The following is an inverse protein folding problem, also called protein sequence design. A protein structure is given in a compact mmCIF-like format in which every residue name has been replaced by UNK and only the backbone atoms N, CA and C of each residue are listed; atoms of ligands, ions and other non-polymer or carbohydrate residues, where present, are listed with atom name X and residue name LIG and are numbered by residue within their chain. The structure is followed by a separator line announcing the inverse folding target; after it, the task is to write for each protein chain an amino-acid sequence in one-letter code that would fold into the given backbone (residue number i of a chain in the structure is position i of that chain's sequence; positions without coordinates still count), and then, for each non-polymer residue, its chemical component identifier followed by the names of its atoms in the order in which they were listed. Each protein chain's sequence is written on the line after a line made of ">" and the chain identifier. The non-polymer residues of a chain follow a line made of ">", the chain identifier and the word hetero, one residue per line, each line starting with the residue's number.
data_IF_830946682114
#
_entry.id   IF_830946682114
#
_cell.length_a   1.000
_cell.length_b   1.000
_cell.length_c   1.000
_cell.angle_alpha   90.00
_cell.angle_beta   90.00
_cell.angle_gamma   90.00
#
_symmetry.space_group_name_H-M   'P 1'
#
loop_
_entity.id
_entity.type
_entity.pdbx_description
1 polymer ?
#
# COMPACT_ATOMS: atom_id res chain seq x y z
N UNK A 1 -19.71 -32.02 6.84
CA UNK A 1 -20.39 -31.32 6.07
C UNK A 1 -21.43 -31.49 5.97
N UNK A 2 -22.55 -31.02 6.41
CA UNK A 2 -23.79 -30.68 6.46
C UNK A 2 -24.76 -30.96 4.92
N UNK A 3 -24.01 -30.45 3.88
CA UNK A 3 -23.85 -30.35 2.28
C UNK A 3 -22.65 -31.33 1.37
N UNK A 4 -22.86 -32.28 0.74
CA UNK A 4 -22.43 -32.63 -0.18
C UNK A 4 -21.15 -31.85 -1.28
N UNK A 5 -19.75 -31.27 -1.10
CA UNK A 5 -19.55 -30.46 -1.78
C UNK A 5 -18.46 -31.22 -2.42
N UNK A 6 -18.80 -32.66 -2.97
CA UNK A 6 -18.01 -33.68 -3.35
C UNK A 6 -17.92 -33.07 -5.25
N UNK A 7 -19.43 -32.14 -5.72
CA UNK A 7 -19.80 -31.97 -6.53
C UNK A 7 -18.90 -30.48 -6.80
N UNK A 8 -19.11 -29.72 -6.33
CA UNK A 8 -18.13 -28.69 -6.51
C UNK A 8 -16.75 -28.45 -6.46
N UNK A 9 -16.11 -28.94 -6.44
CA UNK A 9 -14.83 -29.40 -6.62
C UNK A 9 -14.62 -29.56 -8.06
N UNK A 10 -15.04 -30.64 -8.37
CA UNK A 10 -14.99 -30.46 -10.31
C UNK A 10 -15.72 -29.48 -11.05
N UNK A 11 -16.05 -29.12 -10.40
CA UNK A 11 -17.47 -27.57 -11.15
C UNK A 11 -16.49 -26.37 -10.97
N UNK A 12 -15.90 -26.39 -9.78
CA UNK A 12 -15.43 -24.74 -9.82
C UNK A 12 -13.73 -25.19 -10.07
N UNK A 13 -13.27 -26.44 -10.43
CA UNK A 13 -11.82 -26.37 -11.15
C UNK A 13 -11.87 -26.55 -12.96
N UNK A 14 -13.28 -26.94 -13.12
CA UNK A 14 -13.69 -26.82 -14.65
C UNK A 14 -13.70 -25.51 -14.75
N UNK A 15 -14.84 -25.47 -14.13
CA UNK A 15 -15.25 -23.65 -15.00
C UNK A 15 -14.74 -22.93 -14.94
N UNK A 16 -13.47 -22.47 -13.69
CA UNK A 16 -12.84 -21.64 -13.36
C UNK A 16 -11.52 -22.07 -14.60
N UNK A 17 -11.25 -23.10 -14.63
CA UNK A 17 -10.02 -23.42 -16.02
C UNK A 17 -10.67 -23.33 -17.20
N UNK A 18 -11.97 -23.36 -18.06
CA UNK A 18 -12.68 -22.88 -18.75
C UNK A 18 -12.92 -21.29 -19.17
N UNK A 19 -12.81 -21.01 -18.25
CA UNK A 19 -13.52 -19.41 -17.79
C UNK A 19 -11.97 -18.27 -18.09
N UNK A 20 -11.24 -19.00 -17.25
CA UNK A 20 -9.27 -18.45 -17.38
C UNK A 20 -8.84 -18.89 -19.03
N UNK A 21 -8.70 -19.88 -19.94
CA UNK A 21 -8.34 -20.18 -21.18
C UNK A 21 -9.48 -19.76 -22.03
N UNK A 22 -11.12 -19.94 -22.23
CA UNK A 22 -11.51 -19.52 -22.91
C UNK A 22 -11.53 -17.69 -23.08
N UNK A 23 -11.34 -16.54 -22.82
CA UNK A 23 -11.30 -15.48 -22.80
C UNK A 23 -10.21 -14.92 -22.77
N UNK A 24 -9.90 -13.67 -23.25
CA UNK A 24 -8.61 -12.42 -23.27
C UNK A 24 -9.15 -11.35 -22.51
N UNK A 25 -10.14 -11.26 -21.60
CA UNK A 25 -10.75 -9.97 -20.64
C UNK A 25 -9.85 -10.58 -19.41
N UNK A 26 -9.59 -9.62 -18.72
CA UNK A 26 -8.88 -9.09 -17.78
C UNK A 26 -9.67 -10.04 -16.71
N UNK A 27 -11.12 -9.07 -16.59
CA UNK A 27 -11.98 -9.39 -15.43
C UNK A 27 -12.54 -11.01 -15.67
N UNK A 28 -12.72 -11.21 -16.31
CA UNK A 28 -12.75 -12.86 -16.80
C UNK A 28 -12.33 -13.92 -16.03
N UNK A 29 -11.24 -13.62 -16.57
CA UNK A 29 -9.74 -14.35 -16.49
C UNK A 29 -9.72 -14.28 -14.60
N UNK A 30 -9.52 -13.24 -13.98
CA UNK A 30 -9.45 -12.85 -12.52
C UNK A 30 -10.67 -13.61 -11.91
N UNK A 31 -11.76 -14.10 -12.27
CA UNK A 31 -12.72 -14.93 -11.86
C UNK A 31 -12.77 -16.05 -12.12
N UNK A 32 -12.41 -16.63 -12.92
CA UNK A 32 -11.59 -18.05 -13.28
C UNK A 32 -10.55 -18.62 -12.53
N UNK A 33 -9.64 -17.53 -12.16
CA UNK A 33 -9.26 -18.00 -11.05
C UNK A 33 -9.06 -17.95 -9.82
N UNK A 34 -10.08 -17.37 -9.21
CA UNK A 34 -10.72 -17.20 -8.33
C UNK A 34 -11.25 -18.85 -7.56
N UNK A 35 -12.39 -18.67 -8.53
CA UNK A 35 -12.66 -20.54 -9.02
C UNK A 35 -11.86 -21.33 -9.14
N UNK A 36 -10.87 -21.64 -9.75
CA UNK A 36 -10.17 -22.61 -9.44
C UNK A 36 -9.03 -22.40 -7.73
N UNK A 37 -9.19 -21.38 -7.60
CA UNK A 37 -8.60 -21.19 -6.30
C UNK A 37 -9.53 -21.64 -5.27
N UNK A 38 -10.59 -21.50 -5.04
CA UNK A 38 -11.96 -22.11 -4.61
C UNK A 38 -11.85 -23.94 -4.66
N UNK A 39 -11.89 -24.03 -5.88
CA UNK A 39 -11.61 -25.67 -5.48
C UNK A 39 -10.86 -26.12 -5.29
N UNK A 40 -9.14 -25.63 -5.69
CA UNK A 40 -8.12 -26.15 -4.86
C UNK A 40 -7.98 -26.12 -3.41
N UNK A 41 -8.77 -25.28 -3.04
CA UNK A 41 -9.08 -24.97 -1.04
C UNK A 41 -9.39 -25.96 -0.99
N UNK A 42 -10.95 -26.44 -1.76
CA UNK A 42 -11.68 -27.75 -1.14
C UNK A 42 -11.35 -28.70 -1.06
N UNK A 43 -10.82 -28.69 -2.48
CA UNK A 43 -9.91 -29.84 -2.57
C UNK A 43 -8.89 -30.03 -1.38
N UNK A 44 -8.38 -29.43 -1.18
CA UNK A 44 -7.21 -29.40 -0.14
C UNK A 44 -8.11 -29.86 1.00
N UNK A 45 -8.61 -29.23 1.89
CA UNK A 45 -9.35 -29.27 2.58
C UNK A 45 -10.06 -30.87 2.89
N UNK A 46 -10.42 -31.36 1.69
CA UNK A 46 -10.94 -33.16 1.67
C UNK A 46 -9.50 -33.95 1.98
N UNK A 47 -8.32 -33.81 1.12
CA UNK A 47 -7.14 -34.67 1.22
C UNK A 47 -6.75 -34.26 2.64
N UNK A 48 -6.66 -33.18 3.35
CA UNK A 48 -6.23 -32.82 5.12
C UNK A 48 -7.21 -34.07 5.79
N UNK A 49 -8.55 -33.93 5.54
CA UNK A 49 -9.42 -34.50 5.85
C UNK A 49 -8.94 -35.67 6.01
N UNK A 50 -8.81 -36.46 4.71
CA UNK A 50 -8.93 -38.16 4.31
C UNK A 50 -7.12 -38.52 5.05
N UNK A 51 -6.44 -37.95 5.08
CA UNK A 51 -4.47 -37.73 5.60
C UNK A 51 -4.73 -37.92 7.05
N UNK A 52 -6.12 -37.15 8.01
CA UNK A 52 -6.01 -37.20 9.34
C UNK A 52 -6.79 -38.39 9.63
N UNK A 53 -7.68 -39.57 8.74
CA UNK A 53 -8.42 -40.38 9.64
C UNK A 53 -7.68 -41.67 10.34
N UNK A 54 -6.52 -41.81 9.98
CA UNK A 54 -5.47 -42.57 10.70
C UNK A 54 -5.28 -42.11 12.27
N UNK A 55 -5.60 -40.54 12.95
CA UNK A 55 -5.17 -39.80 13.81
C UNK A 55 -6.88 -40.64 14.86
N UNK A 56 -7.73 -41.18 13.67
CA UNK A 56 -8.75 -41.69 15.04
C UNK A 56 -8.81 -43.07 15.49
N UNK A 57 -7.65 -43.56 14.82
CA UNK A 57 -7.37 -44.63 15.54
C UNK A 57 -6.24 -44.74 16.51
N UNK A 58 -5.57 -43.15 16.37
CA UNK A 58 -4.34 -42.92 17.38
C UNK A 58 -5.07 -43.24 19.09
N UNK A 59 -4.02 -43.85 19.86
CA UNK A 59 -4.11 -43.52 21.61
C UNK A 59 -3.50 -42.23 21.51
N UNK A 60 -2.97 -41.53 21.20
CA UNK A 60 -2.48 -40.06 21.72
C UNK A 60 -3.40 -38.54 21.32
N UNK A 61 -4.31 -38.91 20.05
CA UNK A 61 -5.40 -37.76 19.91
C UNK A 61 -6.05 -37.24 21.20
N UNK A 62 -7.18 -38.56 21.69
CA UNK A 62 -7.75 -38.20 22.83
C UNK A 62 -7.06 -37.61 23.82
N UNK A 63 -5.73 -38.11 23.93
CA UNK A 63 -4.64 -37.17 25.27
C UNK A 63 -4.41 -36.31 24.70
N UNK A 64 -4.40 -35.31 23.29
CA UNK A 64 -3.89 -33.92 23.02
C UNK A 64 -5.17 -33.05 23.14
N UNK A 65 -5.97 -34.01 22.78
CA UNK A 65 -7.46 -33.21 22.83
C UNK A 65 -7.80 -33.03 24.23
N UNK A 66 -7.60 -33.85 24.99
CA UNK A 66 -7.98 -33.61 26.46
C UNK A 66 -6.73 -32.36 27.11
N UNK A 67 -6.08 -32.66 26.99
CA UNK A 67 -4.82 -31.62 27.00
C UNK A 67 -5.44 -30.01 27.10
N UNK A 68 -5.99 -29.69 25.29
CA UNK A 68 -6.27 -28.34 24.93
C UNK A 68 -8.07 -28.28 25.83
N UNK A 69 -8.79 -29.46 25.70
CA UNK A 69 -9.49 -29.49 26.59
C UNK A 69 -10.00 -28.30 28.06
N UNK A 70 -8.54 -29.07 28.30
CA UNK A 70 -8.54 -28.60 30.39
C UNK A 70 -7.47 -27.41 29.90
N UNK A 71 -7.05 -26.98 28.27
CA UNK A 71 -6.30 -25.57 28.85
C UNK A 71 -6.53 -24.67 27.24
N UNK A 72 -7.65 -24.07 27.68
CA UNK A 72 -8.15 -22.93 26.96
C UNK A 72 -7.47 -22.31 26.31
N UNK A 73 -6.42 -21.51 27.13
CA UNK A 73 -5.40 -20.49 27.19
C UNK A 73 -4.07 -21.22 26.01
N UNK A 74 -3.86 -22.59 26.16
CA UNK A 74 -2.43 -22.76 25.36
C UNK A 74 -3.30 -23.41 23.62
N UNK A 75 -4.92 -23.56 24.13
CA UNK A 75 -5.67 -23.92 22.80
C UNK A 75 -5.77 -22.40 22.32
N UNK A 76 -6.30 -21.34 22.74
CA UNK A 76 -6.15 -20.41 21.66
C UNK A 76 -5.23 -19.97 21.04
N UNK A 77 -4.14 -19.60 21.85
CA UNK A 77 -2.70 -19.52 21.79
C UNK A 77 -2.27 -20.38 20.39
N UNK A 78 -2.57 -21.40 20.61
CA UNK A 78 -1.84 -22.45 19.24
C UNK A 78 -2.87 -21.96 17.64
N UNK A 79 -3.93 -21.99 18.07
CA UNK A 79 -4.42 -21.98 16.95
C UNK A 79 -4.22 -20.31 16.28
N UNK A 80 -4.01 -19.23 17.03
CA UNK A 80 -3.44 -17.83 17.02
C UNK A 80 -2.06 -18.18 15.65
N UNK A 81 -1.50 -18.93 16.62
CA UNK A 81 -0.05 -19.11 16.33
C UNK A 81 0.13 -19.64 14.40
N UNK A 82 -1.18 -20.97 14.75
CA UNK A 82 -1.46 -22.04 13.23
C UNK A 82 -2.23 -20.88 12.54
N UNK A 83 -2.96 -19.67 12.55
CA UNK A 83 -3.64 -18.95 11.57
C UNK A 83 -2.42 -17.88 11.16
N UNK A 84 -1.63 -17.43 11.69
CA UNK A 84 -0.64 -16.95 11.70
C UNK A 84 0.28 -16.95 10.91
N UNK A 85 0.48 -18.64 10.95
CA UNK A 85 1.41 -19.19 10.14
C UNK A 85 0.90 -19.77 8.48
N UNK A 86 -0.41 -19.49 8.67
CA UNK A 86 -1.19 -19.91 7.11
C UNK A 86 -1.75 -18.12 6.63
N UNK A 87 -1.11 -17.55 7.38
CA UNK A 87 -1.91 -16.00 7.26
C UNK A 87 -2.86 -15.93 6.26
N UNK A 88 -3.82 -17.26 6.87
CA UNK A 88 -5.79 -17.16 6.60
C UNK A 88 -6.45 -17.25 7.65
N UNK A 89 -7.77 -16.96 7.80
CA UNK A 89 -8.12 -16.78 8.79
C UNK A 89 -9.29 -18.15 8.09
N UNK A 90 -9.67 -17.92 7.78
CA UNK A 90 -10.64 -18.73 6.43
C UNK A 90 -10.29 -20.56 6.60
N UNK A 91 -9.07 -20.29 6.33
CA UNK A 91 -7.98 -21.54 6.06
C UNK A 91 -7.85 -22.42 7.24
N UNK A 92 -7.62 -21.42 8.00
CA UNK A 92 -7.78 -21.90 9.56
C UNK A 92 -9.45 -22.55 10.64
N UNK A 93 -10.14 -21.57 9.97
CA UNK A 93 -11.49 -22.53 10.57
C UNK A 93 -11.80 -23.31 9.92
N UNK A 94 -11.46 -23.61 8.14
CA UNK A 94 -12.61 -24.67 7.29
C UNK A 94 -11.64 -25.97 7.85
N UNK A 95 -10.16 -25.89 8.41
CA UNK A 95 -9.43 -27.12 8.96
C UNK A 95 -9.86 -27.18 10.25
N UNK A 96 -10.23 -26.66 11.04
CA UNK A 96 -10.86 -27.06 12.54
C UNK A 96 -12.56 -27.55 12.41
N UNK A 97 -13.33 -26.44 11.29
CA UNK A 97 -14.50 -27.29 11.02
C UNK A 97 -14.44 -28.94 10.44
N UNK A 98 -12.89 -28.82 9.61
CA UNK A 98 -13.05 -30.26 8.96
C UNK A 98 -12.70 -31.34 9.99
N UNK A 99 -11.97 -30.76 10.80
CA UNK A 99 -11.51 -32.06 12.11
C UNK A 99 -12.68 -32.31 13.19
N UNK A 100 -13.62 -31.54 13.29
CA UNK A 100 -14.71 -31.17 14.33
C UNK A 100 -15.54 -32.39 13.75
N UNK A 101 -15.46 -32.04 12.47
CA UNK A 101 -16.74 -32.84 11.20
C UNK A 101 -16.36 -34.27 11.66
N UNK A 102 -15.13 -34.84 12.09
CA UNK A 102 -14.28 -35.88 11.94
C UNK A 102 -14.64 -36.48 13.35
N UNK A 103 -15.35 -35.46 14.36
CA UNK A 103 -15.56 -36.13 15.76
C UNK A 103 -13.90 -35.43 16.50
N UNK A 104 -13.20 -35.05 16.22
CA UNK A 104 -12.01 -34.77 16.83
C UNK A 104 -11.63 -33.80 17.50
N UNK A 105 -12.65 -32.95 17.46
CA UNK A 105 -12.73 -31.11 18.57
C UNK A 105 -14.05 -31.34 18.91
N UNK A 106 -13.87 -31.35 19.91
CA UNK A 106 -15.30 -30.85 21.25
C UNK A 106 -15.52 -29.72 20.66
N UNK A 107 -17.15 -28.79 20.89
CA UNK A 107 -17.52 -27.85 20.82
C UNK A 107 -16.84 -26.90 21.49
N UNK A 108 -16.46 -27.12 22.32
CA UNK A 108 -16.14 -26.38 23.66
C UNK A 108 -14.48 -25.24 23.01
N UNK A 109 -14.21 -26.41 22.71
CA UNK A 109 -12.35 -26.28 22.09
C UNK A 109 -12.39 -25.71 20.83
N UNK A 110 -13.63 -26.29 20.10
CA UNK A 110 -13.57 -25.63 18.74
C UNK A 110 -13.68 -24.04 18.56
N UNK A 111 -15.06 -23.55 19.36
CA UNK A 111 -15.13 -21.88 19.72
C UNK A 111 -14.22 -21.64 20.43
N UNK A 112 -12.79 -21.67 21.43
CA UNK A 112 -11.93 -21.53 21.58
C UNK A 112 -10.68 -21.18 20.52
N UNK A 113 -10.53 -22.50 19.54
CA UNK A 113 -9.50 -22.30 18.88
C UNK A 113 -10.31 -21.15 17.60
N UNK A 114 -11.36 -21.15 17.56
CA UNK A 114 -11.61 -19.56 16.31
C UNK A 114 -11.27 -18.47 17.10
N UNK A 115 -11.77 -18.46 18.60
CA UNK A 115 -11.32 -17.22 19.25
C UNK A 115 -9.74 -16.88 18.69
N UNK A 116 -9.03 -18.29 18.89
CA UNK A 116 -7.44 -17.94 18.84
C UNK A 116 -6.93 -17.50 17.19
N UNK A 117 -8.13 -17.78 16.41
CA UNK A 117 -8.01 -17.48 14.49
C UNK A 117 -7.77 -16.35 14.38
N UNK A 118 -9.06 -15.72 15.39
CA UNK A 118 -9.46 -14.10 15.03
C UNK A 118 -8.55 -13.37 15.77
N UNK A 119 -7.31 -13.60 16.82
CA UNK A 119 -6.62 -13.45 17.00
C UNK A 119 -5.45 -13.34 16.26
N UNK A 120 -4.72 -14.61 15.81
CA UNK A 120 -3.86 -15.13 14.58
C UNK A 120 -3.94 -13.63 13.75
N UNK A 121 -5.07 -14.07 12.85
CA UNK A 121 -5.32 -13.15 11.82
C UNK A 121 -5.01 -11.56 11.70
N UNK A 122 -5.65 -11.36 13.15
CA UNK A 122 -5.63 -9.80 13.24
C UNK A 122 -3.91 -9.38 13.58
N UNK A 123 -3.03 -9.88 13.62
CA UNK A 123 -1.72 -9.71 13.74
C UNK A 123 -0.96 -9.52 12.44
N UNK A 124 -1.63 -10.29 11.20
CA UNK A 124 -0.89 -9.93 10.09
C UNK A 124 -0.42 -9.22 9.39
N UNK A 125 -1.60 -8.11 9.46
CA UNK A 125 -1.49 -7.31 8.79
C UNK A 125 -0.81 -5.55 9.32
N UNK A 126 -0.61 -5.54 10.38
CA UNK A 126 0.64 -4.95 11.63
C UNK A 126 1.44 -4.99 11.12
N UNK A 127 2.11 -6.81 10.95
CA UNK A 127 3.33 -7.10 10.51
C UNK A 127 3.96 -6.67 9.45
N UNK A 128 2.34 -7.14 8.49
CA UNK A 128 3.02 -6.79 7.16
C UNK A 128 3.69 -5.17 6.41
N UNK A 129 2.71 -4.62 7.44
CA UNK A 129 2.54 -2.82 7.57
C UNK A 129 4.01 -2.38 8.42
N UNK A 130 4.74 -3.01 9.01
CA UNK A 130 5.67 -2.52 9.92
C UNK A 130 6.55 -1.45 9.45
N UNK A 131 6.92 -1.27 8.17
CA UNK A 131 7.54 -0.55 7.47
C UNK A 131 7.11 0.44 6.70
N UNK A 132 5.81 0.82 6.57
CA UNK A 132 5.07 1.82 5.93
C UNK A 132 4.93 3.26 7.22
N UNK A 133 4.30 3.51 5.91
CA UNK A 133 4.23 5.15 6.73
C UNK A 133 3.26 5.49 7.90
N UNK A 134 3.33 5.99 8.88
CA UNK A 134 2.89 6.20 10.11
C UNK A 134 1.05 6.25 9.46
N UNK A 135 0.78 6.38 8.57
CA UNK A 135 -0.94 7.06 8.22
C UNK A 135 -1.54 5.80 8.00
N UNK A 136 -0.45 4.70 7.15
CA UNK A 136 -0.81 3.46 6.51
C UNK A 136 -1.25 2.56 7.60
N UNK A 137 -0.48 2.57 9.03
CA UNK A 137 -0.33 1.58 9.94
C UNK A 137 -1.87 1.64 11.01
N UNK A 138 -2.36 2.88 10.91
CA UNK A 138 -3.08 2.95 11.83
C UNK A 138 -4.54 2.24 11.63
N UNK A 139 -4.61 1.95 10.20
CA UNK A 139 -6.01 0.58 10.12
C UNK A 139 -5.60 -0.42 10.41
N UNK A 140 -4.02 -0.72 10.17
CA UNK A 140 -4.05 -2.45 10.75
C UNK A 140 -4.06 -2.53 12.12
N UNK A 141 -3.02 -1.50 12.73
CA UNK A 141 -3.51 -1.69 14.47
C UNK A 141 -4.75 -1.22 14.52
N UNK A 142 -5.63 -0.72 14.01
CA UNK A 142 -7.21 -0.97 14.57
C UNK A 142 -8.50 -1.81 14.37
N UNK A 143 -7.47 -2.75 13.53
CA UNK A 143 -7.93 -4.42 13.02
C UNK A 143 -7.34 -5.30 14.26
N UNK A 144 -6.40 -4.67 14.54
CA UNK A 144 -5.57 -5.86 15.58
C UNK A 144 -6.44 -5.58 17.26
N UNK A 145 -6.28 -3.86 17.06
CA UNK A 145 -7.83 -3.67 18.81
C UNK A 145 -8.30 -4.68 18.69
N UNK A 146 -9.46 -3.81 17.96
CA UNK A 146 -10.76 -4.63 17.37
C UNK A 146 -10.43 -5.92 17.19
N UNK A 147 -9.94 -6.66 16.91
CA UNK A 147 -10.14 -8.00 16.48
C UNK A 147 -9.57 -9.02 17.25
N UNK A 148 -8.13 -8.39 17.97
CA UNK A 148 -7.51 -9.07 18.80
C UNK A 148 -8.10 -8.78 20.36
N UNK A 149 -8.14 -7.59 20.55
CA UNK A 149 -8.62 -7.59 22.34
C UNK A 149 -9.97 -8.09 22.03
N UNK A 150 -10.52 -7.72 21.25
CA UNK A 150 -12.61 -9.03 20.93
C UNK A 150 -12.23 -9.91 21.18
N UNK A 151 -11.40 -10.71 20.53
CA UNK A 151 -11.54 -12.29 20.84
C UNK A 151 -10.47 -12.63 21.87
N UNK A 152 -9.64 -11.78 22.60
CA UNK A 152 -9.57 -11.60 23.95
C UNK A 152 -9.94 -11.93 25.56
N UNK A 153 -10.87 -10.54 25.15
CA UNK A 153 -12.45 -10.89 26.22
C UNK A 153 -13.22 -11.82 25.74
N UNK A 154 -13.81 -12.42 25.37
CA UNK A 154 -14.56 -13.04 24.21
C UNK A 154 -14.17 -14.68 25.16
N UNK A 155 -12.60 -14.65 24.70
CA UNK A 155 -12.03 -15.94 25.70
C UNK A 155 -12.13 -15.96 27.01
N UNK A 156 -12.16 -14.94 27.81
CA UNK A 156 -12.54 -14.25 29.37
C UNK A 156 -14.00 -14.87 29.61
N UNK A 157 -14.70 -14.03 28.71
CA UNK A 157 -16.01 -14.60 29.53
C UNK A 157 -16.42 -15.04 28.97
N UNK A 158 -16.12 -16.55 28.09
CA UNK A 158 -16.25 -17.82 27.54
C UNK A 158 -15.75 -18.69 28.84
N UNK A 159 -14.69 -18.63 29.26
CA UNK A 159 -14.03 -19.44 30.48
C UNK A 159 -15.44 -18.81 31.20
N UNK A 160 -15.39 -17.53 31.57
CA UNK A 160 -16.03 -17.26 33.10
C UNK A 160 -17.67 -17.66 33.14
N UNK A 161 -18.50 -17.53 32.05
CA UNK A 161 -19.92 -17.59 32.00
C UNK A 161 -20.53 -18.92 31.36
N UNK A 162 -19.19 -19.90 30.96
CA UNK A 162 -19.61 -21.00 30.49
C UNK A 162 -20.64 -21.28 29.73
N UNK A 163 -21.07 -20.55 28.30
CA UNK A 163 -22.37 -20.56 28.00
C UNK A 163 -22.85 -21.87 26.90
N UNK A 164 -23.78 -22.22 26.92
CA UNK A 164 -24.47 -23.25 26.53
C UNK A 164 -24.07 -23.20 24.87
N UNK A 165 -23.30 -24.26 24.58
CA UNK A 165 -22.78 -23.85 23.04
C UNK A 165 -23.60 -24.52 22.24
N UNK A 166 -25.14 -25.14 22.25
CA UNK A 166 -26.13 -26.20 21.54
C UNK A 166 -26.68 -24.62 20.83
N UNK A 167 -26.74 -23.56 21.34
CA UNK A 167 -27.53 -22.73 20.36
C UNK A 167 -26.70 -22.54 19.42
N UNK A 168 -25.59 -22.45 19.25
CA UNK A 168 -24.65 -21.88 17.97
C UNK A 168 -24.81 -23.19 16.55
N UNK A 169 -25.66 -24.21 16.92
CA UNK A 169 -25.82 -25.17 16.23
C UNK A 169 -26.34 -26.64 16.24
N UNK A 170 -27.12 -28.04 15.31
CA UNK A 170 -27.38 -28.53 15.61
C UNK A 170 -25.69 -29.60 15.74
N UNK A 171 -24.57 -29.56 14.71
CA UNK A 171 -23.21 -30.17 14.59
C UNK A 171 -22.48 -29.09 15.48
N UNK A 172 -21.78 -30.09 15.74
CA UNK A 172 -19.71 -29.43 16.08
C UNK A 172 -19.06 -28.68 14.75
N UNK A 173 -19.32 -28.93 13.90
CA UNK A 173 -18.90 -27.83 12.81
C UNK A 173 -19.76 -26.76 12.70
N UNK A 174 -21.11 -26.77 12.54
CA UNK A 174 -22.11 -25.58 12.76
C UNK A 174 -21.56 -24.71 13.77
N UNK A 175 -21.71 -25.41 14.92
CA UNK A 175 -21.51 -24.62 15.77
C UNK A 175 -19.93 -23.82 15.75
N UNK A 176 -18.98 -24.42 15.14
CA UNK A 176 -18.08 -23.26 15.11
C UNK A 176 -17.76 -22.45 13.77
N UNK A 177 -18.60 -23.10 13.11
CA UNK A 177 -19.32 -21.82 11.73
C UNK A 177 -19.61 -20.60 12.69
N UNK A 178 -20.62 -20.94 12.99
CA UNK A 178 -21.58 -19.71 13.91
C UNK A 178 -20.99 -19.21 14.91
N UNK A 179 -19.84 -19.64 15.38
CA UNK A 179 -19.26 -18.85 16.36
C UNK A 179 -18.55 -17.68 15.95
N UNK A 180 -17.54 -18.57 14.66
CA UNK A 180 -17.33 -17.25 13.92
C UNK A 180 -17.59 -15.95 13.58
N UNK A 181 -18.80 -16.47 13.05
CA UNK A 181 -20.08 -15.17 12.34
C UNK A 181 -20.47 -14.55 13.34
N UNK A 182 -20.76 -15.49 14.66
CA UNK A 182 -21.61 -14.33 15.83
C UNK A 182 -20.79 -13.51 16.46
N UNK A 183 -18.97 -13.75 16.79
CA UNK A 183 -17.98 -13.20 16.64
C UNK A 183 -17.70 -11.88 15.99
N UNK A 184 -17.71 -12.36 14.63
CA UNK A 184 -16.95 -10.82 13.67
C UNK A 184 -18.65 -10.20 13.88
N UNK A 185 -20.01 -10.54 13.78
CA UNK A 185 -20.93 -9.38 13.87
C UNK A 185 -21.11 -8.73 15.73
N UNK A 186 -20.06 -9.35 16.38
CA UNK A 186 -20.28 -8.92 17.52
C UNK A 186 -19.37 -8.09 17.59
N UNK A 187 -18.07 -8.22 16.98
CA UNK A 187 -17.16 -7.08 16.99
C UNK A 187 -17.59 -5.97 16.22
N UNK A 188 -18.43 -6.15 15.00
CA UNK A 188 -18.61 -5.32 14.21
C UNK A 188 -19.98 -3.98 14.99
N UNK A 189 -20.75 -4.64 15.38
CA UNK A 189 -21.70 -4.11 16.36
C UNK A 189 -21.16 -3.19 17.61
N UNK A 190 -20.26 -3.72 18.61
CA UNK A 190 -19.51 -3.15 19.57
C UNK A 190 -18.10 -2.57 18.97
N UNK A 191 -17.95 -2.55 17.49
CA UNK A 191 -16.66 -1.50 16.77
C UNK A 191 -16.81 -0.39 16.56
N UNK A 192 -18.89 -0.24 15.76
CA UNK A 192 -19.04 0.85 15.14
C UNK A 192 -19.01 1.87 16.26
N UNK A 193 -19.21 1.90 17.38
CA UNK A 193 -19.45 3.14 18.24
C UNK A 193 -18.18 3.01 19.05
N UNK A 194 -17.08 1.95 18.95
CA UNK A 194 -15.66 2.34 19.63
C UNK A 194 -14.56 2.66 18.59
N UNK A 195 -15.49 2.82 17.63
CA UNK A 195 -14.21 3.03 16.23
C UNK A 195 -13.76 4.19 15.89
N UNK A 196 -13.98 5.32 16.68
CA UNK A 196 -13.01 6.43 16.74
C UNK A 196 -12.10 6.90 18.42
N UNK A 197 -12.73 5.95 19.18
CA UNK A 197 -11.77 5.56 20.38
C UNK A 197 -10.45 4.82 19.94
N UNK A 198 -10.84 3.51 19.11
CA UNK A 198 -10.01 2.26 18.46
C UNK A 198 -9.37 3.62 17.68
N UNK A 199 -9.08 4.26 16.81
CA UNK A 199 -8.71 4.80 15.98
C UNK A 199 -7.56 5.94 16.54
N UNK A 200 -8.21 6.58 17.52
CA UNK A 200 -7.18 7.54 18.54
C UNK A 200 -5.97 6.51 18.97
N UNK A 201 -6.54 5.79 19.68
CA UNK A 201 -5.61 4.60 20.84
C UNK A 201 -4.28 4.24 19.51
N UNK A 202 -4.72 4.14 18.07
CA UNK A 202 -4.33 3.62 17.23
C UNK A 202 -3.04 4.56 16.56
N UNK A 203 -3.71 5.64 16.41
CA UNK A 203 -3.15 6.64 16.06
C UNK A 203 -1.18 7.05 17.09
N UNK A 204 -2.02 6.96 18.34
CA UNK A 204 -0.95 6.99 19.66
C UNK A 204 0.04 5.97 19.65
N UNK A 205 -0.08 4.73 19.46
CA UNK A 205 0.62 3.61 19.49
C UNK A 205 1.25 3.27 18.13
N UNK A 206 1.21 4.23 16.95
CA UNK A 206 1.82 4.46 15.77
C UNK A 206 2.91 5.31 16.05
N UNK A 207 2.20 6.64 16.75
CA UNK A 207 3.23 7.62 17.07
C UNK A 207 4.21 7.59 17.95
N UNK A 208 3.76 6.38 18.70
CA UNK A 208 5.15 5.99 20.07
C UNK A 208 5.99 5.13 19.35
N UNK A 209 6.20 4.45 18.61
CA UNK A 209 7.25 4.08 17.33
C UNK A 209 8.29 4.55 15.95
N UNK A 210 6.97 5.99 15.71
CA UNK A 210 7.47 7.14 14.48
C UNK A 210 8.36 8.03 15.34
N UNK A 211 9.94 7.79 14.56
CA UNK A 211 10.95 9.16 14.67
C UNK A 211 10.04 9.94 14.80
N UNK A 212 9.99 10.78 15.91
CA UNK A 212 9.43 12.16 15.72
C UNK A 212 9.83 12.81 15.17
N UNK A 213 8.72 13.27 14.11
CA UNK A 213 8.61 14.05 12.79
C UNK A 213 9.52 15.70 13.05
N UNK A 214 10.57 15.51 12.65
CA UNK A 214 11.75 16.63 12.52
C UNK A 214 10.25 17.70 12.24
N UNK A 215 10.40 18.37 13.81
CA UNK A 215 9.48 19.47 13.70
C UNK A 215 9.80 20.14 12.22
N UNK A 216 9.48 20.30 11.58
CA UNK A 216 9.28 21.16 10.21
C UNK A 216 9.99 22.87 10.90
N UNK A 217 11.07 22.88 10.51
CA UNK A 217 11.44 24.30 11.31
C UNK A 217 11.15 25.67 10.53
N UNK A 218 9.78 25.69 11.29
CA UNK A 218 8.66 26.24 10.59
C UNK A 218 8.22 25.97 8.97
N UNK A 219 7.26 25.41 8.60
CA UNK A 219 6.75 25.16 6.92
C UNK A 219 6.58 26.62 6.77
N UNK A 220 8.17 26.59 5.96
CA UNK A 220 8.00 27.63 4.42
C UNK A 220 6.92 27.37 3.45
N UNK A 221 5.38 27.34 3.92
CA UNK A 221 4.50 27.42 3.02
C UNK A 221 4.86 27.75 1.78
N UNK A 222 5.33 26.85 0.83
CA UNK A 222 5.93 27.92 -0.47
C UNK A 222 4.79 28.34 -0.93
N UNK A 223 4.81 29.25 -0.83
CA UNK A 223 3.47 30.21 -1.31
C UNK A 223 3.01 30.09 -2.59
N UNK A 224 2.54 29.91 -3.77
CA UNK A 224 2.27 29.93 -5.10
C UNK A 224 2.03 31.40 -5.06
N UNK A 225 2.93 31.80 -6.88
CA UNK A 225 3.27 33.04 -7.36
C UNK A 225 1.53 33.11 -7.60
N UNK A 226 1.01 32.21 -8.10
CA UNK A 226 -0.19 31.98 -9.03
C UNK A 226 -1.76 32.44 -7.93
N UNK A 227 -1.86 34.12 -8.34
CA UNK A 227 -3.08 34.46 -7.39
C UNK A 227 -4.10 34.59 -9.08
N UNK A 228 -5.39 33.89 -8.38
CA UNK A 228 -6.40 33.71 -9.33
C UNK A 228 -7.34 35.17 -8.85
N UNK A 229 -7.02 35.86 -7.88
CA UNK A 229 -7.39 37.74 -7.92
C UNK A 229 -7.23 38.01 -9.33
N UNK A 230 -5.82 37.90 -9.68
CA UNK A 230 -5.27 38.42 -10.79
C UNK A 230 -5.70 38.18 -12.22
N UNK A 231 -6.86 37.47 -12.45
CA UNK A 231 -6.87 36.85 -13.87
C UNK A 231 -7.48 37.44 -14.16
N UNK A 232 -8.26 38.80 -13.90
CA UNK A 232 -9.13 40.02 -14.55
C UNK A 232 -7.97 40.79 -15.59
N UNK A 233 -7.08 40.77 -14.73
CA UNK A 233 -5.63 41.63 -15.47
C UNK A 233 -4.57 40.99 -15.81
N UNK A 234 -4.75 40.21 -17.57
CA UNK A 234 -3.64 39.40 -17.96
C UNK A 234 -2.35 39.65 -17.92
N UNK A 235 -2.11 40.99 -18.10
CA UNK A 235 -0.13 41.22 -17.79
C UNK A 235 0.31 40.72 -16.04
N UNK A 236 -0.75 40.90 -15.39
CA UNK A 236 -0.17 40.65 -13.95
C UNK A 236 -0.46 38.94 -13.59
N UNK A 237 -1.28 38.78 -14.23
CA UNK A 237 -1.52 37.02 -14.27
C UNK A 237 0.26 36.30 -15.14
N UNK A 238 0.26 36.63 -15.86
CA UNK A 238 1.39 36.28 -16.67
C UNK A 238 2.86 36.63 -16.24
N UNK A 239 2.30 37.92 -15.09
CA UNK A 239 3.90 37.92 -14.13
C UNK A 239 3.63 36.81 -13.16
N UNK A 240 3.04 36.83 -12.86
CA UNK A 240 2.39 35.52 -11.66
C UNK A 240 2.96 34.26 -12.14
N UNK A 241 2.83 33.95 -13.42
CA UNK A 241 2.87 32.70 -14.00
C UNK A 241 4.28 32.73 -14.47
N UNK A 242 5.52 33.37 -14.74
CA UNK A 242 6.61 33.39 -15.07
C UNK A 242 7.49 33.18 -13.87
N UNK A 243 6.89 34.27 -12.43
CA UNK A 243 7.55 33.80 -11.54
C UNK A 243 7.15 32.26 -11.05
N UNK A 244 6.04 31.34 -10.85
CA UNK A 244 6.47 30.15 -10.88
C UNK A 244 6.88 29.30 -11.09
N UNK A 245 6.90 29.35 -13.00
CA UNK A 245 8.10 28.78 -13.93
C UNK A 245 9.50 29.29 -13.59
N UNK A 246 9.96 30.51 -13.09
CA UNK A 246 11.22 30.19 -12.23
C UNK A 246 11.66 29.40 -11.15
N UNK A 247 10.73 29.19 -10.39
CA UNK A 247 10.66 28.14 -9.38
C UNK A 247 11.03 26.75 -9.95
N UNK A 248 9.94 26.78 -11.00
CA UNK A 248 10.28 24.90 -11.72
C UNK A 248 12.07 25.10 -12.08
N UNK A 249 12.42 25.99 -12.90
CA UNK A 249 13.71 25.75 -13.17
C UNK A 249 14.54 25.56 -12.09
N UNK A 250 14.79 26.36 -10.66
CA UNK A 250 15.47 26.38 -9.51
C UNK A 250 15.41 24.87 -8.90
N UNK A 251 14.04 24.47 -9.32
CA UNK A 251 13.66 23.25 -8.73
C UNK A 251 14.52 22.13 -9.79
N UNK A 252 14.64 21.56 -10.90
CA UNK A 252 15.46 21.64 -12.18
C UNK A 252 16.68 21.76 -11.87
N UNK A 253 17.29 22.75 -11.52
CA UNK A 253 18.56 23.04 -11.56
C UNK A 253 19.04 22.34 -10.50
N UNK A 254 18.34 22.05 -9.21
CA UNK A 254 18.54 21.18 -8.20
C UNK A 254 18.82 19.60 -8.67
N UNK A 255 17.75 19.49 -9.37
CA UNK A 255 17.45 17.89 -9.41
C UNK A 255 18.65 17.71 -10.67
N UNK A 256 19.16 18.50 -11.51
CA UNK A 256 20.29 18.54 -12.56
C UNK A 256 21.63 18.21 -11.41
N UNK A 257 21.81 18.85 -10.36
CA UNK A 257 22.87 19.10 -9.46
C UNK A 257 23.20 17.71 -8.78
N UNK A 258 21.80 17.31 -8.20
CA UNK A 258 21.46 15.28 -7.37
C UNK A 258 21.92 14.84 -8.34
N UNK A 259 21.31 14.99 -9.36
CA UNK A 259 21.19 13.12 -10.16
C UNK A 259 22.70 12.98 -10.80
N UNK A 260 23.55 13.97 -10.51
CA UNK A 260 24.96 13.54 -10.90
C UNK A 260 25.94 13.02 -9.82
N UNK A 261 25.51 13.86 -8.80
CA UNK A 261 26.18 13.31 -7.41
C UNK A 261 25.62 11.82 -7.20
N UNK A 262 24.25 11.51 -7.46
CA UNK A 262 24.10 9.80 -7.20
C UNK A 262 24.65 8.79 -8.22
N UNK A 263 24.95 9.38 -8.89
CA UNK A 263 25.95 8.29 -9.96
C UNK A 263 27.57 8.50 -9.13
N UNK A 264 27.79 9.18 -8.51
CA UNK A 264 29.11 8.76 -7.67
C UNK A 264 29.05 7.95 -6.54
N UNK A 265 27.94 8.44 -5.49
CA UNK A 265 27.55 8.13 -4.42
C UNK A 265 26.03 7.79 -3.96
N UNK A 266 25.11 6.81 -4.67
CA UNK A 266 24.23 6.64 -4.23
C UNK A 266 23.71 6.32 -3.00
N UNK A 267 22.69 6.72 -2.59
CA UNK A 267 21.97 6.30 -1.06
C UNK A 267 20.23 6.26 -1.49
N UNK A 268 20.09 5.54 -0.76
CA UNK A 268 18.23 5.42 -0.86
C UNK A 268 17.32 6.36 -0.51
N UNK A 269 18.20 7.18 0.34
CA UNK A 269 17.45 8.67 0.74
C UNK A 269 17.52 9.26 -0.25
N UNK A 270 18.40 9.53 -0.62
CA UNK A 270 19.01 10.64 -1.89
C UNK A 270 18.01 10.47 -3.17
N UNK A 271 18.06 8.94 -3.71
CA UNK A 271 17.12 8.61 -4.72
C UNK A 271 15.73 9.14 -3.98
N UNK A 272 15.54 8.84 -3.07
CA UNK A 272 13.90 9.37 -2.68
C UNK A 272 13.48 10.39 -3.02
N UNK A 273 14.57 11.17 -2.44
CA UNK A 273 14.40 12.82 -2.16
C UNK A 273 14.64 13.77 -3.53
N UNK A 274 15.64 13.02 -4.64
CA UNK A 274 15.04 13.42 -6.21
C UNK A 274 13.95 13.51 -6.93
N UNK A 275 13.61 11.85 -6.69
CA UNK A 275 11.67 11.71 -6.51
C UNK A 275 10.79 12.25 -6.47
N UNK A 276 10.78 12.92 -5.21
CA UNK A 276 9.80 13.90 -4.61
C UNK A 276 10.19 14.90 -5.53
N UNK A 277 11.65 15.69 -6.09
CA UNK A 277 11.43 17.07 -6.78
C UNK A 277 10.59 16.54 -7.81
N UNK A 278 10.84 15.95 -8.58
CA UNK A 278 9.96 15.59 -9.85
C UNK A 278 8.85 15.91 -9.52
N UNK A 279 8.07 15.03 -8.56
CA UNK A 279 6.61 15.49 -7.98
C UNK A 279 6.15 16.52 -7.51
N UNK A 280 6.92 17.61 -7.53
CA UNK A 280 7.04 19.21 -7.39
C UNK A 280 7.18 19.62 -8.75
N UNK A 281 8.04 19.36 -9.33
CA UNK A 281 7.49 19.90 -11.12
C UNK A 281 6.22 19.50 -11.78
N UNK A 282 5.92 18.40 -11.14
CA UNK A 282 4.65 18.08 -12.21
C UNK A 282 3.43 18.62 -11.54
N UNK A 283 3.34 18.62 -9.88
CA UNK A 283 2.71 19.81 -9.43
C UNK A 283 2.46 20.94 -9.74
N UNK A 284 3.39 21.37 -10.15
CA UNK A 284 3.57 23.47 -10.75
C UNK A 284 3.57 23.57 -11.72
N UNK A 285 3.41 22.21 -12.53
CA UNK A 285 3.58 22.45 -13.80
C UNK A 285 1.86 22.25 -14.31
N UNK A 286 1.21 21.10 -13.74
CA UNK A 286 -0.57 21.37 -13.46
C UNK A 286 -0.91 22.25 -13.70
N UNK A 287 -0.48 22.75 -12.54
CA UNK A 287 -0.94 24.25 -11.77
C UNK A 287 -0.64 25.82 -12.77
N UNK A 288 0.58 25.96 -13.34
CA UNK A 288 0.71 27.19 -14.21
C UNK A 288 -0.24 26.62 -15.27
N UNK A 289 -0.13 25.16 -15.93
CA UNK A 289 -0.96 25.46 -17.27
C UNK A 289 -2.48 25.29 -16.87
N UNK A 290 -3.43 25.05 -16.10
CA UNK A 290 -4.89 25.05 -15.59
C UNK A 290 -5.05 26.66 -15.39
N UNK A 291 -3.67 27.51 -14.54
CA UNK A 291 -3.58 29.17 -14.66
C UNK A 291 -3.60 29.60 -16.08
N UNK A 292 -2.64 29.58 -16.48
CA UNK A 292 -2.83 30.06 -18.08
C UNK A 292 -4.20 29.81 -18.87
N UNK A 293 -4.46 28.83 -18.93
CA UNK A 293 -5.78 28.28 -19.61
C UNK A 293 -7.15 29.50 -18.86
N UNK A 294 -7.07 29.75 -17.33
CA UNK A 294 -7.71 31.14 -17.16
C UNK A 294 -7.43 32.04 -17.67
N UNK A 295 -6.62 32.53 -17.73
CA UNK A 295 -6.02 33.51 -18.36
C UNK A 295 -6.10 33.52 -19.61
N UNK A 296 -6.48 33.19 -20.54
CA UNK A 296 -7.05 33.04 -22.06
C UNK A 296 -8.42 32.79 -21.95
N UNK A 297 -9.03 33.10 -21.16
CA UNK A 297 -10.36 33.40 -21.17
C UNK A 297 -11.09 34.92 -21.52
N UNK A 298 -9.94 35.62 -20.97
CA UNK A 298 -9.90 37.12 -21.18
C UNK A 298 -9.38 37.66 -22.85
N UNK A 299 -9.48 38.68 -23.40
CA UNK A 299 -8.76 39.27 -23.93
C UNK A 299 -7.22 39.73 -23.93
N UNK A 300 -6.92 39.06 -24.84
CA UNK A 300 -5.33 39.02 -25.03
C UNK A 300 -4.67 40.40 -25.96
N UNK A 301 -3.98 40.97 -25.74
CA UNK A 301 -2.99 41.45 -26.99
C UNK A 301 -2.54 40.19 -27.65
N UNK A 302 -1.28 40.70 -28.87
CA UNK A 302 -0.54 39.44 -29.55
C UNK A 302 0.76 39.49 -28.45
N UNK A 303 1.44 40.28 -27.64
CA UNK A 303 2.63 40.22 -27.24
C UNK A 303 2.15 39.40 -25.97
N UNK A 304 0.95 39.38 -25.38
CA UNK A 304 0.48 38.94 -23.69
C UNK A 304 -0.17 37.25 -24.76
N UNK A 305 -0.40 37.28 -25.74
CA UNK A 305 -0.81 35.87 -26.24
C UNK A 305 0.57 35.26 -26.56
N UNK A 306 1.10 35.38 -26.79
CA UNK A 306 2.84 34.50 -27.11
C UNK A 306 3.75 34.81 -26.18
N UNK A 307 3.29 35.81 -24.94
CA UNK A 307 3.99 35.37 -23.75
C UNK A 307 3.57 33.85 -23.12
N UNK A 308 2.23 33.94 -23.10
CA UNK A 308 1.27 33.06 -22.70
C UNK A 308 1.57 31.23 -23.27
N UNK A 309 1.60 31.51 -24.40
CA UNK A 309 2.35 30.42 -25.25
C UNK A 309 4.09 29.95 -24.90
N UNK A 310 4.88 30.83 -24.51
CA UNK A 310 6.12 30.85 -24.36
C UNK A 310 6.22 30.50 -22.87
N UNK A 311 5.52 30.29 -21.54
CA UNK A 311 5.44 29.95 -20.79
C UNK A 311 5.03 28.59 -20.85
N UNK A 312 3.78 28.79 -21.52
CA UNK A 312 3.28 26.86 -21.60
C UNK A 312 4.53 25.95 -22.23
N UNK A 313 5.07 26.48 -23.54
CA UNK A 313 6.09 25.55 -23.75
C UNK A 313 7.23 25.33 -23.11
N UNK A 314 7.51 26.28 -22.36
CA UNK A 314 9.00 26.23 -21.60
C UNK A 314 8.27 25.42 -20.13
N UNK A 315 6.97 25.19 -19.72
CA UNK A 315 6.52 24.28 -18.52
C UNK A 315 6.73 22.80 -18.91
N UNK A 316 6.35 22.65 -20.25
CA UNK A 316 6.25 21.48 -20.91
C UNK A 316 7.65 20.96 -21.02
N UNK A 317 8.56 21.79 -21.50
CA UNK A 317 10.16 21.41 -21.71
C UNK A 317 10.90 21.32 -19.95
N UNK A 318 10.52 21.80 -19.63
CA UNK A 318 10.88 22.00 -18.05
C UNK A 318 10.41 19.98 -17.20
N UNK A 319 8.96 20.42 -17.88
CA UNK A 319 9.28 18.98 -17.42
C UNK A 319 9.50 17.48 -17.99
N UNK A 320 9.96 17.96 -19.07
CA UNK A 320 10.00 16.48 -19.62
C UNK A 320 11.94 16.55 -19.11
N UNK A 321 12.34 17.15 -18.73
CA UNK A 321 13.54 17.31 -18.28
C UNK A 321 13.36 16.69 -16.92
N UNK A 322 12.81 16.68 -15.90
CA UNK A 322 12.11 16.13 -14.82
C UNK A 322 11.90 14.61 -14.99
N UNK A 323 11.00 14.19 -15.94
CA UNK A 323 10.97 12.73 -16.47
C UNK A 323 12.32 12.36 -16.99
N UNK A 324 13.18 12.74 -17.60
CA UNK A 324 14.29 11.97 -18.18
C UNK A 324 15.25 12.06 -16.78
N UNK A 325 15.12 12.74 -16.08
CA UNK A 325 16.02 12.63 -14.99
C UNK A 325 15.53 11.09 -14.07
N UNK A 326 14.38 11.19 -13.52
CA UNK A 326 13.57 10.02 -12.59
C UNK A 326 13.34 9.00 -13.74
N UNK A 327 12.87 9.20 -14.68
CA UNK A 327 13.01 7.91 -16.16
C UNK A 327 13.67 7.19 -16.42
N UNK A 328 15.06 8.06 -16.79
CA UNK A 328 16.21 7.53 -17.88
C UNK A 328 17.51 7.21 -16.50
N UNK A 329 17.92 8.52 -16.38
CA UNK A 329 19.15 8.64 -15.48
C UNK A 329 18.90 7.57 -14.29
N UNK A 330 17.78 8.02 -13.20
CA UNK A 330 17.73 7.55 -11.92
C UNK A 330 17.78 6.18 -11.92
N UNK A 331 17.26 5.30 -12.75
CA UNK A 331 17.15 3.98 -13.31
C UNK A 331 18.20 3.04 -13.42
N UNK A 332 19.08 4.21 -14.49
CA UNK A 332 20.77 3.76 -14.59
C UNK A 332 21.56 3.90 -13.10
N UNK A 333 21.13 4.89 -12.34
CA UNK A 333 21.89 5.20 -10.94
C UNK A 333 21.75 3.43 -10.25
N UNK A 334 20.33 3.32 -10.14
CA UNK A 334 19.58 2.01 -9.49
C UNK A 334 20.61 0.86 -10.32
N UNK A 335 20.35 0.91 -10.71
CA UNK A 335 21.47 -0.12 -11.99
C UNK A 335 22.37 -0.17 -11.53
N UNK A 336 23.28 0.65 -11.38
CA UNK A 336 24.74 0.49 -10.93
C UNK A 336 24.78 0.36 -9.87
N UNK A 337 23.86 0.85 -8.38
CA UNK A 337 23.84 0.27 -7.04
C UNK A 337 23.80 -1.25 -6.85
N UNK A 338 22.76 -1.51 -7.53
CA UNK A 338 22.22 -3.08 -7.58
C UNK A 338 23.33 -3.82 -7.94
N UNK A 339 24.17 -3.54 -8.91
CA UNK A 339 25.46 -4.26 -9.57
C UNK A 339 26.84 -4.08 -8.92
N UNK A 340 26.71 -3.03 -7.91
CA UNK A 340 27.92 -2.83 -7.68
C UNK A 340 28.84 -2.46 -8.18
N UNK A 341 28.80 -1.76 -9.73
CA UNK A 341 29.72 -1.08 -10.43
C UNK A 341 29.61 0.38 -10.21
N UNK A 342 31.22 0.58 -10.69
CA UNK A 342 31.92 1.62 -10.44
C UNK A 342 32.43 2.29 -11.79
N UNK A 343 32.65 3.56 -12.08
CA UNK A 343 32.78 4.20 -13.54
C UNK A 343 34.43 4.03 -13.32
N UNK A 344 35.63 3.79 -14.42
CA UNK A 344 36.38 4.44 -14.04
C UNK A 344 37.34 5.90 -14.22
N UNK A 345 38.33 6.51 -13.57
CA UNK A 345 38.29 8.03 -13.34
C UNK A 345 38.36 8.27 -14.39
N UNK A 346 38.84 7.77 -15.91
CA UNK A 346 39.02 8.65 -17.11
C UNK A 346 37.09 9.00 -17.41
N UNK A 347 36.34 7.88 -17.39
CA UNK A 347 34.91 7.84 -17.87
C UNK A 347 33.61 8.80 -16.54
N UNK A 348 34.49 8.46 -15.59
CA UNK A 348 33.51 9.44 -14.32
C UNK A 348 34.17 10.91 -14.82
N UNK A 349 34.99 11.54 -15.47
CA UNK A 349 36.09 12.58 -15.24
C UNK A 349 35.05 13.11 -16.69
N UNK A 350 35.01 12.36 -18.38
CA UNK A 350 33.79 13.05 -19.16
C UNK A 350 32.85 12.52 -18.85
N UNK A 351 32.08 12.11 -18.20
CA UNK A 351 30.88 11.54 -17.77
C UNK A 351 30.30 13.20 -17.06
N UNK A 352 30.69 13.26 -16.36
CA UNK A 352 30.65 14.52 -14.89
C UNK A 352 31.01 16.33 -16.32
N UNK A 353 32.05 16.26 -17.04
CA UNK A 353 32.06 17.18 -17.56
C UNK A 353 31.51 17.71 -18.70
N UNK A 354 30.83 16.59 -19.47
CA UNK A 354 29.53 16.48 -20.26
C UNK A 354 28.19 17.37 -19.18
N UNK A 355 28.18 16.40 -18.40
CA UNK A 355 26.97 16.71 -17.22
C UNK A 355 26.80 18.54 -16.53
N UNK A 356 28.29 18.59 -16.97
CA UNK A 356 28.26 20.60 -16.34
C UNK A 356 28.34 21.56 -17.50
N UNK A 357 28.62 20.66 -18.75
CA UNK A 357 28.62 21.53 -20.11
C UNK A 357 26.55 21.79 -20.26
N UNK A 358 25.86 20.86 -20.03
CA UNK A 358 24.28 20.85 -19.60
C UNK A 358 23.70 21.62 -19.02
N UNK A 359 24.42 21.60 -17.26
CA UNK A 359 24.10 22.38 -16.28
C UNK A 359 24.10 23.83 -16.54
N UNK A 360 25.76 23.96 -17.44
CA UNK A 360 25.77 25.18 -17.89
C UNK A 360 24.77 25.94 -19.06
N UNK A 361 24.42 24.95 -19.91
CA UNK A 361 23.68 25.40 -21.19
C UNK A 361 21.81 25.59 -20.63
N UNK A 362 21.81 24.78 -19.64
CA UNK A 362 20.49 25.16 -18.76
C UNK A 362 20.01 26.10 -17.83
N UNK A 363 21.33 26.50 -17.68
CA UNK A 363 21.15 27.81 -16.61
C UNK A 363 20.59 29.53 -17.89
N UNK A 364 21.99 29.07 -19.02
CA UNK A 364 21.90 30.30 -20.08
C UNK A 364 20.35 30.23 -20.28
N UNK A 365 19.24 28.98 -20.58
CA UNK A 365 18.35 28.77 -20.94
C UNK A 365 17.19 29.43 -19.74
N UNK A 366 17.06 29.24 -18.43
CA UNK A 366 16.36 30.13 -17.40
C UNK A 366 16.63 30.99 -17.22
N UNK A 367 18.14 31.76 -17.57
CA UNK A 367 18.38 33.25 -17.32
C UNK A 367 17.47 33.90 -18.92
N UNK A 368 17.27 33.44 -20.40
CA UNK A 368 16.78 33.61 -21.20
C UNK A 368 15.33 33.79 -21.07
N UNK A 369 14.95 32.32 -20.67
CA UNK A 369 13.37 32.41 -19.85
C UNK A 369 12.51 33.78 -19.45
N UNK A 370 13.79 34.38 -18.48
CA UNK A 370 13.28 35.46 -17.72
C UNK A 370 13.85 36.60 -18.23
N UNK A 371 14.89 37.10 -18.54
CA UNK A 371 15.06 38.36 -19.05
C UNK A 371 15.01 38.37 -20.76
N UNK A 372 14.42 37.19 -21.20
CA UNK A 372 13.86 37.76 -22.92
C UNK A 372 15.26 38.34 -23.72
N UNK A 373 16.24 38.69 -23.15
CA UNK A 373 17.60 39.05 -23.60
C UNK A 373 17.69 38.47 -25.20
N UNK A 374 17.71 38.38 -26.19
CA UNK A 374 18.03 38.25 -27.70
C UNK A 374 19.90 37.88 -27.54
N UNK A 375 20.42 38.56 -27.00
CA UNK A 375 21.73 38.11 -26.92
C UNK A 375 22.30 37.11 -26.23
N UNK A 376 21.64 36.93 -24.99
CA UNK A 376 21.92 35.88 -24.48
C UNK A 376 21.20 34.50 -25.02
N UNK A 377 20.20 34.67 -25.65
CA UNK A 377 19.54 33.53 -26.50
C UNK A 377 20.76 32.79 -27.67
N UNK A 378 21.20 34.02 -28.14
CA UNK A 378 22.25 33.53 -29.08
C UNK A 378 23.39 32.81 -28.94
N UNK A 379 23.90 32.66 -27.77
CA UNK A 379 24.61 31.87 -27.08
C UNK A 379 24.44 30.62 -26.55
N UNK A 380 22.96 30.05 -26.99
CA UNK A 380 21.93 28.64 -26.75
C UNK A 380 22.30 27.90 -27.80
N UNK A 381 22.58 28.65 -29.00
CA UNK A 381 22.77 28.02 -30.45
C UNK A 381 23.95 27.81 -31.21
#
# INVERSE_FOLDING_TARGET
>A
LTFDLSLLVPVCLVAGTVMFMATERRDWRQFGRILVGIGLLLLSLEMIGQASEPLRQSTLMPMIVNYFSGDFVTAYLLAALVTWLFHSSIAAVLLLVTLAGRGFIPPELGIVLVLGVNLGSSIIAPLLTRNAEPGVRVVPIGNLLMRGMGSLLMLILFMTLKPPVGFLGASVPDQIVNAHILFNVIVLLAGLPLASLVYRASEKIVALGAKPEQASALDIVELSALNESALDTPSQALANATREVVRVCETVEIMLKRIIELYESADGDKIKALAALDDRVDKKHAAIKLYLAKVTKNPLSEDEALRCQELIGACVKLEQVGDIIVRNMLVHVRKKLERGLEFTPEGWRELSAFHASVLANARLAFNVLVSRDPEAARQLV
#
